data_IF_118160680856
#
_entry.id   IF_118160680856
#
_cell.length_a   1.000
_cell.length_b   1.000
_cell.length_c   1.000
_cell.angle_alpha   90.00
_cell.angle_beta   90.00
_cell.angle_gamma   90.00
#
_symmetry.space_group_name_H-M   'P 1'
#
loop_
_entity.id
_entity.type
_entity.pdbx_description
1 polymer ?
#
# COMPACT_ATOMS: atom_id res chain seq x y z
N UNK A 1 -21.48 22.70 29.03
CA UNK A 1 -21.00 21.61 28.26
C UNK A 1 -21.16 20.79 27.07
N UNK A 2 -20.75 21.59 25.97
CA UNK A 2 -21.26 21.07 24.48
C UNK A 2 -20.37 19.94 24.21
N UNK A 3 -21.18 18.74 24.24
CA UNK A 3 -21.13 17.12 23.43
C UNK A 3 -19.93 17.58 22.48
N UNK A 4 -18.19 17.39 22.69
CA UNK A 4 -17.42 17.37 21.64
C UNK A 4 -17.82 16.24 20.81
N UNK A 5 -17.67 16.66 19.35
CA UNK A 5 -17.90 16.10 17.62
C UNK A 5 -16.76 14.78 18.11
N UNK A 6 -17.44 14.29 18.38
CA UNK A 6 -15.72 12.60 17.92
C UNK A 6 -15.72 12.80 16.62
N UNK A 7 -14.43 12.92 16.29
CA UNK A 7 -14.57 13.13 15.15
C UNK A 7 -14.43 11.42 14.28
N UNK A 8 -15.10 11.20 13.37
CA UNK A 8 -15.65 10.03 12.88
C UNK A 8 -14.29 9.16 12.18
N UNK A 9 -14.06 8.53 13.03
CA UNK A 9 -13.14 7.29 13.09
C UNK A 9 -13.07 6.40 11.43
N UNK A 10 -11.97 6.73 11.19
CA UNK A 10 -12.11 5.97 9.62
C UNK A 10 -11.33 4.89 9.47
N UNK A 11 -12.39 3.53 9.56
CA UNK A 11 -11.53 2.20 9.57
C UNK A 11 -10.86 2.02 8.24
N UNK A 12 -9.75 1.35 8.39
CA UNK A 12 -8.60 0.89 7.51
C UNK A 12 -8.43 -0.13 7.43
N UNK A 13 -7.79 -1.40 6.30
CA UNK A 13 -7.74 -2.66 6.27
C UNK A 13 -5.80 -3.00 5.19
N UNK A 14 -5.01 -3.43 5.84
CA UNK A 14 -4.19 -3.88 4.62
C UNK A 14 -4.82 -5.45 5.14
N UNK A 15 -4.26 -5.96 3.74
CA UNK A 15 -4.12 -7.70 3.59
C UNK A 15 -2.78 -7.74 3.46
N UNK A 16 -2.05 -8.62 4.78
CA UNK A 16 -1.11 -9.16 4.69
C UNK A 16 -0.94 -10.53 3.69
N UNK A 17 -0.76 -10.48 2.97
CA UNK A 17 -0.83 -11.51 1.55
C UNK A 17 0.40 -12.30 2.18
N UNK A 18 0.26 -13.98 2.18
CA UNK A 18 1.40 -14.71 1.39
C UNK A 18 0.88 -15.19 0.28
N UNK A 19 2.00 -14.64 -0.51
CA UNK A 19 2.38 -14.89 -1.98
C UNK A 19 2.58 -16.66 -2.36
N UNK A 20 1.97 -17.35 -3.07
CA UNK A 20 2.37 -18.25 -3.61
C UNK A 20 3.05 -18.15 -5.33
N UNK A 21 3.81 -19.24 -6.05
CA UNK A 21 3.97 -19.55 -7.00
C UNK A 21 3.43 -19.35 -8.31
N UNK A 22 2.17 -19.60 -8.06
CA UNK A 22 0.01 -19.29 -8.82
C UNK A 22 -0.07 -18.20 -8.84
N UNK A 23 -0.18 -17.27 -9.94
CA UNK A 23 -0.84 -15.76 -9.79
C UNK A 23 -2.08 -15.99 -9.90
N UNK A 24 -2.75 -17.12 -9.88
CA UNK A 24 -4.45 -17.30 -9.86
C UNK A 24 -5.00 -17.72 -8.77
N UNK A 25 -3.81 -18.65 -7.68
CA UNK A 25 -4.06 -18.77 -6.79
C UNK A 25 -4.45 -17.06 -5.66
N UNK A 26 -3.27 -16.44 -6.28
CA UNK A 26 -2.82 -15.06 -5.54
C UNK A 26 -4.53 -14.22 -5.63
N UNK A 27 -4.46 -14.49 -6.41
CA UNK A 27 -5.39 -13.48 -7.47
C UNK A 27 -7.23 -13.67 -6.46
N UNK A 28 -7.30 -15.20 -6.65
CA UNK A 28 -8.55 -15.73 -5.38
C UNK A 28 -8.17 -15.37 -4.30
N UNK A 29 -7.08 -15.62 -3.28
CA UNK A 29 -6.70 -14.84 -2.20
C UNK A 29 -7.19 -13.35 -1.91
N UNK A 30 -6.38 -12.92 -2.99
CA UNK A 30 -6.41 -11.24 -3.01
C UNK A 30 -8.24 -10.84 -2.60
N UNK A 31 -8.78 -11.68 -3.69
CA UNK A 31 -10.57 -11.69 -4.03
C UNK A 31 -11.17 -11.38 -2.41
N UNK A 32 -10.91 -12.59 -1.98
CA UNK A 32 -11.46 -13.02 -0.60
C UNK A 32 -11.38 -12.36 0.25
N UNK A 33 -10.02 -12.13 0.22
CA UNK A 33 -9.46 -10.88 1.70
C UNK A 33 -10.12 -9.53 1.15
N UNK A 34 -10.28 -9.12 -0.13
CA UNK A 34 -10.45 -7.91 -0.38
C UNK A 34 -12.31 -7.53 0.25
N UNK A 35 -12.96 -8.95 0.00
CA UNK A 35 -14.23 -9.18 0.43
C UNK A 35 -14.74 -9.13 2.03
N UNK A 36 -13.39 -9.73 2.48
CA UNK A 36 -13.63 -9.88 3.89
C UNK A 36 -13.43 -8.06 4.67
N UNK A 37 -12.14 -7.43 3.99
CA UNK A 37 -11.91 -6.57 4.75
C UNK A 37 -13.02 -5.37 4.47
N UNK A 38 -13.88 -5.60 3.68
CA UNK A 38 -14.95 -4.70 2.91
C UNK A 38 -15.88 -5.11 4.10
N UNK A 39 -16.78 -6.40 4.37
CA UNK A 39 -17.65 -6.71 5.47
C UNK A 39 -17.56 -6.48 6.48
N UNK A 40 -16.25 -5.84 6.83
CA UNK A 40 -15.82 -5.23 8.38
C UNK A 40 -15.91 -4.04 8.13
N UNK A 41 -16.13 -3.42 7.17
CA UNK A 41 -16.89 -1.61 7.16
C UNK A 41 -15.65 -0.84 6.94
N UNK A 42 -14.83 -1.32 6.60
CA UNK A 42 -13.17 -0.69 6.37
C UNK A 42 -13.59 0.11 4.85
N UNK A 43 -13.24 1.17 4.57
CA UNK A 43 -13.37 2.43 4.10
C UNK A 43 -11.99 2.34 2.68
N UNK A 44 -11.06 1.94 3.40
CA UNK A 44 -9.95 2.08 2.38
C UNK A 44 -9.47 0.29 2.36
N UNK A 45 -8.91 -0.39 1.66
CA UNK A 45 -8.09 -1.82 1.63
C UNK A 45 -6.86 -1.60 0.77
N UNK A 46 -5.91 -1.79 1.15
CA UNK A 46 -4.67 -2.44 0.86
C UNK A 46 -4.03 -3.61 0.30
N UNK A 47 -3.65 -3.68 -1.03
CA UNK A 47 -2.78 -5.06 -1.25
C UNK A 47 -1.91 -5.04 -1.13
N UNK A 48 -0.55 -5.49 -1.34
CA UNK A 48 0.70 -5.79 -1.30
C UNK A 48 1.34 -5.47 -2.54
N UNK A 49 2.83 -5.22 -2.29
CA UNK A 49 3.65 -5.08 -3.79
C UNK A 49 3.40 -6.57 -4.46
N UNK A 50 3.46 -6.51 -5.35
CA UNK A 50 3.46 -7.75 -6.66
C UNK A 50 2.36 -8.98 -5.93
N UNK A 51 1.32 -8.30 -5.57
CA UNK A 51 0.13 -9.59 -4.84
C UNK A 51 0.12 -10.43 -5.59
N UNK A 52 -0.19 -10.61 -6.99
CA UNK A 52 -0.55 -11.08 -8.37
C UNK A 52 0.31 -12.27 -9.21
N UNK A 53 1.62 -11.84 -8.52
CA UNK A 53 2.85 -12.26 -9.03
C UNK A 53 3.09 -13.34 -8.57
N UNK A 54 4.31 -14.48 -9.07
CA UNK A 54 4.73 -15.29 -8.46
C UNK A 54 5.66 -15.23 -7.76
N UNK A 55 5.16 -16.29 -6.44
CA UNK A 55 6.65 -15.85 -5.41
C UNK A 55 7.81 -15.79 -5.91
N UNK A 56 9.03 -16.61 -6.80
CA UNK A 56 9.84 -16.52 -7.49
C UNK A 56 9.56 -15.91 -8.55
N UNK A 57 9.45 -14.60 -8.73
CA UNK A 57 9.88 -13.39 -9.39
C UNK A 57 11.06 -13.05 -8.98
N UNK A 58 11.68 -13.00 -8.61
CA UNK A 58 13.25 -12.51 -8.29
C UNK A 58 13.89 -13.62 -9.17
N UNK A 59 13.12 -14.76 -9.49
CA UNK A 59 14.38 -15.67 -10.26
C UNK A 59 13.73 -15.68 -11.45
N UNK A 60 12.91 -14.95 -12.19
CA UNK A 60 12.70 -14.33 -13.58
C UNK A 60 13.48 -13.29 -14.13
N UNK A 61 14.13 -13.91 -15.35
CA UNK A 61 14.47 -13.10 -16.08
C UNK A 61 14.16 -11.75 -17.59
N UNK A 62 12.85 -12.75 -17.60
CA UNK A 62 11.88 -11.86 -18.37
C UNK A 62 10.44 -11.73 -17.97
N UNK A 63 10.18 -10.02 -18.27
CA UNK A 63 8.92 -9.81 -17.59
C UNK A 63 7.84 -10.11 -18.48
N UNK A 64 7.68 -9.46 -19.60
CA UNK A 64 7.21 -9.68 -20.79
C UNK A 64 6.06 -10.44 -20.45
N UNK A 65 6.32 -11.88 -20.45
CA UNK A 65 5.59 -13.10 -20.36
C UNK A 65 4.58 -12.78 -19.10
N UNK A 66 5.28 -12.64 -17.55
CA UNK A 66 4.48 -11.87 -16.53
C UNK A 66 3.10 -10.70 -16.18
N UNK A 67 3.59 -9.82 -17.36
CA UNK A 67 2.70 -8.92 -17.42
C UNK A 67 1.81 -9.51 -18.34
N UNK A 68 2.17 -10.38 -19.44
CA UNK A 68 1.11 -10.73 -19.96
C UNK A 68 -0.13 -11.56 -19.42
N UNK A 69 0.68 -12.41 -19.06
CA UNK A 69 -0.38 -13.72 -17.93
C UNK A 69 -1.05 -12.90 -16.95
N UNK A 70 -0.89 -11.75 -15.87
CA UNK A 70 -0.77 -11.82 -14.85
C UNK A 70 -1.62 -9.83 -14.52
N UNK A 71 -1.09 -9.12 -15.74
CA UNK A 71 -1.49 -7.79 -15.33
C UNK A 71 -3.47 -7.82 -16.30
N UNK A 72 -3.75 -8.43 -16.92
CA UNK A 72 -5.01 -8.13 -17.11
C UNK A 72 -6.27 -9.10 -16.25
N UNK A 73 -6.20 -10.24 -15.86
CA UNK A 73 -6.73 -10.75 -14.81
C UNK A 73 -6.33 -9.82 -13.17
N UNK A 74 -5.53 -9.16 -13.16
CA UNK A 74 -5.27 -8.31 -11.93
C UNK A 74 -6.07 -7.00 -12.30
N UNK A 75 -6.15 -6.39 -12.82
CA UNK A 75 -6.42 -4.86 -13.19
C UNK A 75 -8.40 -5.66 -13.43
N UNK A 76 -8.81 -6.74 -14.21
CA UNK A 76 -10.07 -7.19 -14.35
C UNK A 76 -10.69 -7.21 -12.49
N UNK A 77 -10.05 -8.08 -11.69
CA UNK A 77 -10.67 -8.22 -10.55
C UNK A 77 -10.72 -6.93 -9.78
N UNK A 78 -9.76 -5.91 -9.88
CA UNK A 78 -9.84 -5.22 -8.86
C UNK A 78 -11.01 -4.25 -9.29
N UNK A 79 -11.04 -3.67 -10.37
CA UNK A 79 -12.09 -3.16 -10.96
C UNK A 79 -13.54 -3.37 -10.64
N UNK A 80 -13.84 -5.26 -10.71
CA UNK A 80 -14.54 -5.70 -10.23
C UNK A 80 -15.77 -5.58 -8.58
N UNK A 81 -14.47 -5.85 -8.34
CA UNK A 81 -14.32 -5.93 -6.67
C UNK A 81 -15.04 -4.54 -6.53
N UNK A 82 -13.58 -3.26 -6.45
CA UNK A 82 -14.13 -2.25 -6.86
C UNK A 82 -15.07 -1.92 -6.74
N UNK A 83 -15.91 -1.91 -7.42
CA UNK A 83 -17.66 -1.83 -8.14
C UNK A 83 -18.54 -2.40 -7.22
N UNK A 84 -18.26 -3.75 -6.43
CA UNK A 84 -19.11 -3.70 -5.94
C UNK A 84 -18.99 -3.79 -4.32
N UNK A 85 -18.08 -3.46 -3.82
CA UNK A 85 -17.58 -2.69 -2.17
C UNK A 85 -17.58 -1.25 -2.26
N UNK A 86 -18.48 -0.92 -0.74
CA UNK A 86 -18.29 0.45 -0.34
C UNK A 86 -17.01 1.34 -0.01
N UNK A 87 -15.84 0.57 -0.71
CA UNK A 87 -14.27 0.62 -0.23
C UNK A 87 -13.21 1.92 -1.16
N UNK A 88 -12.34 2.35 -1.11
CA UNK A 88 -11.41 2.38 -1.74
C UNK A 88 -10.20 1.53 -1.88
N UNK A 89 -10.06 0.89 -3.04
CA UNK A 89 -8.72 -0.03 -3.28
C UNK A 89 -7.76 0.12 -3.89
N UNK A 90 -6.47 0.23 -2.73
CA UNK A 90 -5.15 0.33 -3.44
C UNK A 90 -4.66 -1.15 -3.63
N UNK A 91 -4.40 -1.11 -5.05
CA UNK A 91 -4.42 -1.88 -5.68
C UNK A 91 -2.73 -2.89 -5.16
N UNK A 92 -2.78 -3.08 -4.54
CA UNK A 92 -1.44 -3.46 -4.42
C UNK A 92 -0.17 -3.13 -5.76
N UNK A 93 0.37 -4.03 -6.12
CA UNK A 93 1.66 -3.40 -7.14
C UNK A 93 1.13 -4.51 -8.40
N UNK A 94 1.19 -3.79 -9.89
CA UNK A 94 1.14 -4.79 -10.67
C UNK A 94 2.35 -4.85 -11.65
N UNK A 95 2.61 -5.22 -12.87
CA UNK A 95 3.65 -4.93 -13.94
C UNK A 95 2.70 -4.14 -15.18
N UNK A 96 3.09 -3.22 -15.39
CA UNK A 96 2.43 -2.37 -16.43
C UNK A 96 2.89 -1.80 -17.50
N UNK A 97 2.57 -2.29 -19.14
CA UNK A 97 3.02 -2.06 -19.75
C UNK A 97 2.59 -0.40 -20.64
N UNK A 98 3.56 0.58 -21.09
CA UNK A 98 3.01 1.90 -21.15
C UNK A 98 4.08 2.18 -22.18
N UNK A 99 3.70 2.60 -23.30
CA UNK A 99 4.59 3.23 -24.37
C UNK A 99 5.39 2.52 -24.78
N UNK A 100 5.38 1.52 -25.09
CA UNK A 100 6.82 -0.03 -24.81
C UNK A 100 7.56 0.10 -23.51
N UNK A 101 7.47 0.67 -22.70
CA UNK A 101 8.18 0.91 -21.01
C UNK A 101 7.28 -0.05 -20.32
N UNK A 102 8.45 -0.90 -19.34
CA UNK A 102 7.66 -1.37 -18.19
C UNK A 102 8.14 -0.83 -16.80
N UNK A 103 6.83 -0.32 -15.73
CA UNK A 103 6.68 -0.05 -14.34
C UNK A 103 5.79 -1.07 -13.56
N UNK A 104 6.40 -0.74 -12.10
CA UNK A 104 6.27 -1.56 -10.98
C UNK A 104 5.10 0.22 -10.79
N UNK A 105 3.60 -0.70 -10.84
CA UNK A 105 2.37 0.54 -10.96
C UNK A 105 1.69 0.13 -9.64
N UNK A 106 1.17 0.80 -9.18
CA UNK A 106 -0.15 0.80 -8.13
C UNK A 106 -1.39 1.28 -8.82
N UNK A 107 -2.19 0.98 -8.52
CA UNK A 107 -3.54 1.48 -9.05
C UNK A 107 -4.39 2.30 -7.71
N UNK A 108 -5.53 3.13 -7.97
CA UNK A 108 -6.12 3.52 -6.61
C UNK A 108 -7.61 3.45 -7.57
N UNK A 109 -8.25 2.80 -6.86
CA UNK A 109 -10.55 2.67 -7.47
C UNK A 109 -10.75 2.74 -6.75
N UNK A 110 -11.94 3.30 -7.13
CA UNK A 110 -13.41 2.92 -6.26
C UNK A 110 -14.50 3.15 -7.17
N UNK A 111 -15.17 2.54 -6.72
CA UNK A 111 -16.90 1.98 -8.17
C UNK A 111 -16.73 1.38 -9.29
N UNK A 112 -15.65 0.50 -9.48
CA UNK A 112 -14.86 0.10 -10.51
C UNK A 112 -14.27 0.90 -11.62
N UNK A 113 -14.04 2.17 -11.18
CA UNK A 113 -13.42 3.11 -11.56
C UNK A 113 -11.47 2.96 -11.22
N UNK A 114 -10.49 3.60 -12.10
CA UNK A 114 -9.06 3.38 -11.47
C UNK A 114 -8.98 5.16 -11.68
N UNK A 115 -9.24 5.70 -10.53
CA UNK A 115 -9.07 7.32 -10.30
C UNK A 115 -7.61 7.42 -10.19
N UNK A 116 -7.11 6.96 -10.37
CA UNK A 116 -5.33 7.13 -10.94
C UNK A 116 -4.28 5.90 -10.50
N UNK A 117 -3.19 6.42 -10.54
CA UNK A 117 -2.02 5.31 -10.87
C UNK A 117 -1.06 6.13 -10.18
N UNK A 118 0.15 5.39 -9.44
CA UNK A 118 1.58 5.78 -9.11
C UNK A 118 2.58 4.52 -9.71
N UNK A 119 3.33 4.62 -10.00
CA UNK A 119 4.38 4.28 -10.27
C UNK A 119 5.75 4.24 -9.94
N UNK A 120 6.68 3.17 -8.98
CA UNK A 120 7.04 3.75 -8.46
C UNK A 120 8.68 4.08 -9.19
N UNK A 121 9.25 4.96 -8.20
CA UNK A 121 9.89 5.83 -8.67
C UNK A 121 11.85 5.74 -8.29
N UNK A 122 11.60 4.69 -7.20
CA UNK A 122 12.85 4.17 -6.81
C UNK A 122 12.91 2.42 -6.98
N UNK A 123 13.96 1.95 -7.85
CA UNK A 123 13.92 0.42 -8.60
C UNK A 123 15.01 0.19 -8.10
N UNK A 124 14.45 -1.09 -7.30
CA UNK A 124 15.66 -2.21 -6.59
C UNK A 124 16.59 -2.74 -7.87
N UNK A 125 17.89 -3.30 -8.06
CA UNK A 125 18.45 -3.45 -8.67
C UNK A 125 17.94 -4.59 -9.71
N UNK A 126 17.65 -5.18 -9.06
CA UNK A 126 16.47 -6.90 -9.84
C UNK A 126 15.26 -6.10 -10.88
N UNK A 127 15.16 -4.76 -10.02
CA UNK A 127 13.93 -3.92 -11.09
C UNK A 127 14.40 -3.59 -11.95
N UNK A 128 15.73 -3.28 -11.66
CA UNK A 128 16.40 -2.25 -13.30
C UNK A 128 16.92 -3.34 -14.12
N UNK A 129 17.71 -4.70 -13.55
CA UNK A 129 18.27 -5.50 -14.32
C UNK A 129 17.39 -6.76 -15.51
N UNK A 130 15.52 -6.16 -14.90
CA UNK A 130 14.62 -6.86 -15.34
C UNK A 130 14.09 -5.90 -16.37
N UNK A 131 14.40 -4.53 -16.47
CA UNK A 131 14.11 -3.38 -17.39
C UNK A 131 12.71 -2.66 -16.90
N UNK A 132 12.73 -2.32 -15.82
CA UNK A 132 11.53 -1.43 -15.33
C UNK A 132 12.49 -0.21 -15.66
N UNK A 133 11.18 0.92 -15.51
CA UNK A 133 11.21 2.38 -15.25
C UNK A 133 10.71 2.99 -14.62
N UNK A 134 11.25 3.82 -14.17
CA UNK A 134 11.06 5.01 -12.85
C UNK A 134 10.14 5.88 -13.12
N UNK A 135 8.87 6.06 -12.34
CA UNK A 135 8.06 6.77 -12.20
C UNK A 135 8.31 8.37 -12.39
N UNK A 136 7.77 9.23 -12.56
CA UNK A 136 8.02 10.45 -12.48
C UNK A 136 6.76 11.50 -11.66
N UNK A 137 5.52 11.17 -10.92
CA UNK A 137 4.73 12.14 -10.87
C UNK A 137 4.37 11.60 -9.45
N UNK A 138 4.46 12.54 -8.51
CA UNK A 138 3.43 12.59 -7.07
C UNK A 138 2.28 12.46 -7.55
N UNK A 139 1.45 12.39 -6.57
CA UNK A 139 0.08 12.24 -6.86
C UNK A 139 -0.96 12.08 -5.49
N UNK A 140 -1.66 13.19 -5.08
CA UNK A 140 -2.65 12.83 -4.06
C UNK A 140 -3.98 12.98 -4.39
N UNK A 141 -4.56 12.13 -3.98
CA UNK A 141 -6.19 11.52 -4.36
C UNK A 141 -6.47 12.20 -3.00
N UNK A 142 -7.75 13.29 -3.45
CA UNK A 142 -8.76 13.88 -2.73
C UNK A 142 -9.78 12.62 -2.50
N UNK A 143 -10.25 12.22 -1.61
CA UNK A 143 -11.70 11.40 -1.47
C UNK A 143 -12.64 12.20 -0.31
N UNK A 144 -13.48 11.78 -0.25
CA UNK A 144 -14.58 11.87 0.80
C UNK A 144 -14.17 11.59 2.55
N UNK A 145 -12.92 11.19 2.88
CA UNK A 145 -12.50 11.45 4.47
C UNK A 145 -11.06 11.49 4.47
N UNK A 146 -9.91 11.53 3.35
CA UNK A 146 -8.81 12.05 3.52
C UNK A 146 -8.38 12.32 2.25
N UNK A 147 -6.84 12.99 2.44
CA UNK A 147 -6.34 13.20 1.43
C UNK A 147 -5.18 11.79 1.62
N UNK A 148 -5.12 10.75 0.48
CA UNK A 148 -4.17 9.12 0.55
C UNK A 148 -3.23 10.19 -0.44
N UNK A 149 -2.07 9.53 -0.26
CA UNK A 149 -0.93 9.49 -1.44
C UNK A 149 -0.73 7.74 -1.24
N UNK A 150 0.18 7.42 -2.36
CA UNK A 150 0.66 6.46 -2.56
C UNK A 150 2.61 6.63 -2.99
N UNK A 151 3.30 5.39 -2.51
CA UNK A 151 4.49 5.48 -2.52
C UNK A 151 4.81 3.41 -2.90
N UNK A 152 5.67 2.94 -3.09
CA UNK A 152 5.69 2.09 -2.92
C UNK A 152 7.11 1.37 -2.62
N UNK A 153 7.37 0.47 -2.23
CA UNK A 153 8.55 0.25 -1.42
C UNK A 153 9.46 0.68 -1.25
N UNK A 154 10.83 0.45 -1.76
CA UNK A 154 12.13 1.38 -1.97
C UNK A 154 11.97 2.46 -1.67
N UNK A 155 10.65 3.39 -2.49
CA UNK A 155 10.46 4.92 -1.86
C UNK A 155 10.51 5.42 -0.96
N UNK A 156 10.31 4.82 0.38
CA UNK A 156 9.98 4.97 1.65
C UNK A 156 11.86 5.42 2.10
N UNK A 157 12.73 4.65 1.27
CA UNK A 157 13.95 5.06 2.19
C UNK A 157 14.50 6.16 1.66
N UNK A 158 13.93 6.71 0.65
CA UNK A 158 14.13 8.20 0.56
C UNK A 158 13.56 9.59 1.32
N UNK A 159 13.80 10.17 1.88
CA UNK A 159 13.14 11.18 3.10
C UNK A 159 12.06 11.95 2.31
N UNK A 160 13.23 12.07 0.77
CA UNK A 160 12.28 13.60 -0.14
C UNK A 160 10.68 13.01 -0.69
N UNK A 161 10.46 11.63 -0.37
CA UNK A 161 9.12 11.62 -1.35
C UNK A 161 8.27 11.49 -0.34
N UNK A 162 8.44 10.94 1.24
CA UNK A 162 7.18 10.98 1.85
C UNK A 162 6.76 12.54 1.81
N UNK A 163 7.73 13.53 2.35
CA UNK A 163 8.12 15.09 2.61
C UNK A 163 6.99 15.92 1.65
N UNK A 164 7.43 15.04 -0.05
CA UNK A 164 6.74 15.81 -1.11
C UNK A 164 5.13 15.25 -1.08
N UNK A 165 4.71 13.78 -1.27
CA UNK A 165 3.11 13.75 -0.86
C UNK A 165 2.88 14.48 0.45
N UNK A 166 3.46 14.91 1.63
CA UNK A 166 3.29 15.37 2.85
C UNK A 166 2.95 16.94 2.29
N UNK A 167 3.81 17.55 1.64
CA UNK A 167 3.64 18.90 1.11
C UNK A 167 2.56 19.09 0.11
N UNK A 168 2.07 17.63 -0.46
CA UNK A 168 1.01 18.02 -1.39
C UNK A 168 -0.34 17.97 -0.65
N UNK A 169 -0.27 17.63 0.20
CA UNK A 169 -1.54 17.27 1.64
C UNK A 169 -1.57 16.35 1.80
N UNK A 170 -1.07 15.47 1.36
CA UNK A 170 -1.60 13.84 1.87
C UNK A 170 -1.73 13.79 3.35
N UNK A 171 -2.52 12.85 4.20
CA UNK A 171 -2.56 12.47 5.04
C UNK A 171 -2.57 11.05 5.70
N UNK A 172 -2.80 10.34 4.44
CA UNK A 172 -2.69 8.87 4.65
C UNK A 172 -1.53 8.57 3.56
N UNK A 173 -0.65 7.53 3.64
CA UNK A 173 -0.04 7.30 2.11
C UNK A 173 0.15 6.03 2.72
N UNK A 174 -0.44 5.23 1.69
CA UNK A 174 -0.29 3.74 1.17
C UNK A 174 1.18 3.46 1.07
N UNK A 175 1.37 2.57 1.21
CA UNK A 175 2.95 2.03 1.23
C UNK A 175 2.55 0.36 0.70
N UNK A 176 2.26 0.16 0.00
CA UNK A 176 2.57 -1.65 -0.58
C UNK A 176 4.14 -2.03 -0.83
N UNK A 177 4.74 -3.27 -0.39
CA UNK A 177 5.96 -3.11 -0.07
C UNK A 177 6.13 -5.18 -0.61
N UNK A 178 7.42 -5.73 -1.18
CA UNK A 178 7.55 -6.77 -1.15
C UNK A 178 9.19 -6.97 -0.53
N UNK A 179 9.05 -6.96 0.82
CA UNK A 179 10.47 -6.96 0.82
C UNK A 179 11.11 -8.15 1.38
N UNK A 180 12.53 -8.65 1.52
CA UNK A 180 13.14 -9.71 1.63
C UNK A 180 13.57 -9.97 2.77
N UNK A 181 13.88 -10.77 3.61
CA UNK A 181 14.56 -10.81 4.63
C UNK A 181 15.76 -9.95 5.53
N UNK A 182 16.24 -9.63 3.94
CA UNK A 182 17.71 -9.20 4.34
C UNK A 182 18.00 -7.39 4.36
N UNK A 183 16.37 -6.85 4.39
CA UNK A 183 16.05 -5.01 5.01
C UNK A 183 15.91 -4.84 5.87
N UNK A 184 16.85 -5.21 7.08
CA UNK A 184 16.54 -4.28 8.45
C UNK A 184 15.59 -3.20 8.89
N UNK A 185 16.06 -2.34 8.22
CA UNK A 185 15.26 -0.97 8.07
C UNK A 185 13.19 -0.76 7.96
N UNK A 186 13.24 -2.55 7.16
CA UNK A 186 11.78 -2.57 6.53
C UNK A 186 11.14 -3.43 7.92
N UNK A 187 12.02 -4.21 8.39
CA UNK A 187 11.55 -4.96 9.72
C UNK A 187 11.39 -4.38 10.93
N UNK A 188 10.50 -4.78 11.70
CA UNK A 188 10.24 -4.06 12.89
C UNK A 188 9.71 -2.06 12.59
N UNK A 189 9.43 -1.65 11.75
CA UNK A 189 9.37 -0.25 11.15
C UNK A 189 9.55 0.55 11.37
N UNK A 190 11.16 0.46 12.21
CA UNK A 190 11.80 1.85 12.46
C UNK A 190 12.02 3.07 11.09
N UNK A 191 12.36 3.32 10.35
CA UNK A 191 12.46 3.97 9.35
C UNK A 191 10.88 4.32 8.82
N UNK A 192 10.01 3.77 9.06
CA UNK A 192 8.45 4.12 8.35
C UNK A 192 8.24 4.81 9.49
N UNK A 193 8.10 4.24 10.77
CA UNK A 193 7.55 5.64 11.53
C UNK A 193 8.40 6.51 11.93
N UNK A 194 9.18 6.75 11.46
CA UNK A 194 10.05 8.02 11.48
C UNK A 194 9.65 8.60 10.24
N UNK A 195 9.40 8.37 9.32
CA UNK A 195 8.91 8.69 8.53
C UNK A 195 7.07 9.45 8.41
N UNK A 196 6.61 8.66 8.98
CA UNK A 196 5.09 9.26 9.62
C UNK A 196 5.36 10.25 10.62
N UNK A 197 6.15 10.41 11.76
CA UNK A 197 6.23 11.14 12.84
C UNK A 197 6.60 12.97 11.87
N UNK A 198 7.85 12.53 11.23
CA UNK A 198 8.56 13.68 10.54
C UNK A 198 7.93 14.50 9.91
N UNK A 199 6.92 13.60 9.05
CA UNK A 199 6.15 14.14 8.10
C UNK A 199 4.47 14.68 8.75
N UNK A 200 4.22 14.03 9.74
CA UNK A 200 2.92 14.09 10.77
C UNK A 200 1.68 13.52 9.48
N UNK A 201 2.34 12.22 9.00
CA UNK A 201 0.98 11.72 8.25
C UNK A 201 0.69 10.35 8.55
N UNK A 202 -0.30 9.56 8.35
CA UNK A 202 -0.25 7.87 8.52
C UNK A 202 0.30 7.36 7.29
N UNK A 203 1.26 6.34 7.60
CA UNK A 203 1.32 5.14 6.91
C UNK A 203 1.12 4.07 6.84
N UNK A 204 0.60 3.41 6.10
CA UNK A 204 0.01 2.23 5.70
C UNK A 204 0.90 1.13 4.81
N UNK A 205 1.56 0.86 5.90
CA UNK A 205 2.79 -0.26 5.25
C UNK A 205 2.05 -1.85 4.96
N UNK A 206 1.85 -1.97 3.44
CA UNK A 206 1.41 -3.62 3.38
C UNK A 206 2.38 -4.53 2.32
N UNK A 207 2.79 -5.33 3.70
CA UNK A 207 3.74 -6.20 3.06
C UNK A 207 2.86 -7.42 2.66
N UNK A 208 3.68 -8.51 2.35
CA UNK A 208 3.96 -9.66 2.23
C UNK A 208 4.24 -10.73 2.24
N UNK A 209 3.90 -11.92 2.12
CA UNK A 209 5.49 -13.20 2.29
C UNK A 209 5.54 -14.10 1.45
N UNK A 210 6.75 -14.73 1.83
CA UNK A 210 7.21 -15.81 0.77
C UNK A 210 7.47 -16.93 1.45
N UNK A 211 7.59 -18.44 0.54
CA UNK A 211 8.14 -19.70 1.04
C UNK A 211 9.24 -19.04 1.96
N UNK A 212 9.95 -18.33 1.00
CA UNK A 212 11.42 -18.70 1.55
C UNK A 212 12.34 -17.08 2.45
N UNK A 213 11.19 -16.63 2.59
CA UNK A 213 11.85 -14.74 3.26
C UNK A 213 10.34 -14.41 4.36
N UNK A 214 10.87 -13.99 5.48
CA UNK A 214 9.99 -13.89 6.11
C UNK A 214 9.82 -12.25 5.79
N UNK A 215 8.69 -11.79 5.42
CA UNK A 215 8.37 -10.78 4.60
C UNK A 215 7.92 -9.78 5.12
N UNK A 216 8.12 -8.59 4.23
CA UNK A 216 7.36 -7.06 4.40
C UNK A 216 6.28 -6.49 5.62
N UNK A 217 6.12 -7.82 6.95
CA UNK A 217 5.41 -7.14 8.23
C UNK A 217 4.34 -5.90 8.02
N UNK A 218 3.45 -6.09 7.57
CA UNK A 218 2.21 -5.66 7.55
C UNK A 218 2.25 -4.56 8.81
N UNK A 219 1.99 -2.97 8.67
CA UNK A 219 1.60 -2.04 9.93
C UNK A 219 1.14 -0.75 9.27
N UNK A 220 -0.08 -0.41 10.18
CA UNK A 220 -0.57 0.92 10.31
C UNK A 220 0.29 1.69 11.37
N UNK A 221 0.58 2.67 10.65
CA UNK A 221 1.85 3.58 11.62
C UNK A 221 1.01 4.96 11.46
N UNK A 222 0.87 5.43 12.89
CA UNK A 222 0.56 6.92 13.07
C UNK A 222 1.79 7.92 13.71
N UNK A 223 1.88 9.11 13.30
CA UNK A 223 2.79 10.08 13.27
C UNK A 223 2.76 9.78 15.19
N UNK A 224 2.26 9.64 16.03
CA UNK A 224 2.43 9.09 17.48
C UNK A 224 2.84 7.60 17.79
N UNK A 225 2.74 6.57 16.58
CA UNK A 225 3.52 4.92 16.29
C UNK A 225 2.31 4.01 15.53
N UNK A 226 2.65 3.18 16.07
CA UNK A 226 2.16 1.88 15.15
C UNK A 226 0.59 1.78 16.08
N UNK A 227 -0.12 1.86 15.49
CA UNK A 227 -1.66 1.11 15.32
C UNK A 227 -1.90 -0.27 15.46
N UNK A 228 -2.00 -0.58 14.83
CA UNK A 228 -1.65 -2.24 14.44
C UNK A 228 -0.48 -2.90 13.82
N UNK A 229 -0.45 -4.13 13.64
CA UNK A 229 0.65 -4.99 12.60
C UNK A 229 0.35 -6.24 12.52
N UNK A 230 1.15 -7.04 11.68
CA UNK A 230 1.33 -8.36 11.52
C UNK A 230 2.56 -8.30 11.99
N UNK A 231 3.32 -8.97 13.23
CA UNK A 231 4.32 -8.96 13.57
C UNK A 231 5.16 -10.52 12.79
N UNK A 232 6.17 -10.73 12.46
CA UNK A 232 6.42 -12.07 11.92
C UNK A 232 5.71 -12.99 11.68
N UNK A 233 4.32 -12.27 11.25
CA UNK A 233 3.26 -13.20 10.39
C UNK A 233 3.94 -13.67 8.84
N UNK A 234 3.21 -15.32 8.72
CA UNK A 234 3.94 -16.05 7.71
C UNK A 234 2.44 -16.11 6.58
N UNK A 235 1.01 -15.95 7.73
CA UNK A 235 0.17 -16.16 7.07
C UNK A 235 -0.38 -15.34 5.99
N UNK A 236 -1.58 -15.30 5.56
CA UNK A 236 -2.59 -14.01 4.79
C UNK A 236 -3.96 -13.58 5.97
N UNK A 237 -3.46 -12.50 6.38
CA UNK A 237 -4.18 -11.69 7.43
C UNK A 237 -4.66 -10.90 7.14
N UNK A 238 -5.73 -9.97 7.70
CA UNK A 238 -6.01 -8.70 7.24
C UNK A 238 -5.51 -7.97 9.00
N UNK A 239 -4.74 -6.60 8.72
CA UNK A 239 -4.48 -5.86 9.73
C UNK A 239 -5.55 -4.65 9.86
N UNK A 240 -6.00 -4.22 10.56
CA UNK A 240 -7.02 -3.14 10.51
C UNK A 240 -6.76 -2.37 11.95
N UNK A 241 -7.46 -0.84 11.57
CA UNK A 241 -7.13 0.29 12.60
C UNK A 241 -8.02 0.88 12.14
N UNK A 242 -8.51 1.95 13.17
CA UNK A 242 -9.34 3.09 12.72
C UNK A 242 -8.18 4.21 13.11
N UNK A 243 -8.56 5.27 12.06
CA UNK A 243 -7.97 6.64 11.94
C UNK A 243 -8.72 7.59 12.08
N UNK A 244 -7.70 8.11 12.83
CA UNK A 244 -8.40 9.76 13.85
C UNK A 244 -7.84 10.77 12.46
N UNK A 245 -8.61 11.27 11.52
CA UNK A 245 -8.34 12.21 11.05
C UNK A 245 -8.54 13.65 11.79
N UNK A 246 -9.38 13.72 11.84
CA UNK A 246 -9.50 15.30 12.62
C UNK A 246 -8.70 15.00 13.71
N UNK A 247 -8.19 14.21 14.52
CA UNK A 247 -6.82 14.13 15.38
C UNK A 247 -5.59 14.66 14.76
N UNK A 248 -5.56 14.15 13.49
CA UNK A 248 -4.07 14.69 12.72
C UNK A 248 -4.40 15.94 12.22
N UNK A 249 -5.44 16.63 11.79
CA UNK A 249 -5.57 17.62 11.26
C UNK A 249 -5.46 18.50 12.48
N UNK A 250 -5.47 18.37 13.71
CA UNK A 250 -5.49 19.00 14.60
C UNK A 250 -3.68 19.55 15.08
N UNK A 251 -3.48 18.23 15.34
CA UNK A 251 -1.98 18.37 15.50
C UNK A 251 -1.36 18.97 14.46
N UNK A 252 -1.32 18.77 13.17
CA UNK A 252 -0.80 19.78 11.98
C UNK A 252 -0.70 21.04 11.86
N UNK A 253 -1.73 21.57 13.00
CA UNK A 253 -2.06 23.06 12.97
C UNK A 253 -1.73 23.63 14.48
N UNK A 254 -1.80 22.34 15.29
CA UNK A 254 -0.81 22.91 16.61
C UNK A 254 -0.10 21.85 17.29
N UNK A 255 1.14 21.94 17.17
CA UNK A 255 1.90 20.01 17.36
C UNK A 255 1.76 20.49 19.18
N UNK A 256 1.96 21.56 19.13
CA UNK A 256 2.21 21.61 21.19
C UNK A 256 1.22 21.26 21.59
N UNK A 257 -0.16 21.53 21.93
CA UNK A 257 -1.39 20.89 22.20
C UNK A 257 -1.62 19.50 22.22
N UNK A 258 -0.76 18.58 21.82
CA UNK A 258 -0.97 17.48 21.95
C UNK A 258 0.04 16.62 23.26
N UNK A 259 0.67 18.00 23.88
CA UNK A 259 1.75 17.22 24.95
C UNK A 259 1.29 17.21 26.03
#
# INVERSE_FOLDING_TARGET
>A
MTKGQQGKLMQVSLIHMQISDSPEKNLETAEQMLYRAADSGSKFIGLPEYFALPASLEDKEHIEKIVEETREPAVKLLKRVSKEVDAYIVGGTIFEKFRGEYYNTCLFLKQGKILGRFRKMHLTEWEKKVGLHVGSTFRVFETEFCKAGILICADVFYPRTVKRLASLGAEVIFLPVSASRTHPPVQGHPLTTKRAEDNRVFILKNGNTRSNSRGGNSAIISPWGILNQAKDEMNTKIVSADLDITKLRKYRRDPVSEY
#
